data_IF_098634936136
#
_entry.id   IF_098634936136
#
_cell.length_a   1.000
_cell.length_b   1.000
_cell.length_c   1.000
_cell.angle_alpha   90.00
_cell.angle_beta   90.00
_cell.angle_gamma   90.00
#
_symmetry.space_group_name_H-M   'P 1'
#
loop_
_entity.id
_entity.type
_entity.pdbx_description
1 polymer ?
#
# COMPACT_ATOMS: atom_id res chain seq x y z
N UNK A 1 -15.51 11.68 5.64
CA UNK A 1 -14.94 10.33 5.14
C UNK A 1 -14.63 9.45 6.39
N UNK A 2 -15.23 8.49 6.40
CA UNK A 2 -15.85 7.73 7.53
C UNK A 2 -14.49 6.44 7.73
N UNK A 3 -13.68 6.84 8.66
CA UNK A 3 -12.77 5.45 9.17
C UNK A 3 -13.46 4.84 10.23
N UNK A 4 -13.96 3.48 10.27
CA UNK A 4 -13.93 2.54 11.30
C UNK A 4 -12.39 2.24 12.36
N UNK A 5 -12.53 2.09 13.36
CA UNK A 5 -11.72 1.48 14.27
C UNK A 5 -11.47 0.21 15.06
N UNK A 6 -10.90 -0.95 15.25
CA UNK A 6 -11.61 -1.94 15.94
C UNK A 6 -10.29 -2.01 16.58
N UNK A 7 -10.03 -2.24 18.07
CA UNK A 7 -8.67 -2.97 18.54
C UNK A 7 -9.11 -4.13 18.85
N UNK A 8 -7.99 -5.20 18.29
CA UNK A 8 -7.92 -6.71 18.70
C UNK A 8 -6.99 -7.00 19.31
N UNK A 9 -7.18 -8.63 19.83
CA UNK A 9 -6.28 -9.20 21.31
C UNK A 9 -5.25 -8.69 20.36
N UNK A 10 -3.92 -8.48 21.77
CA UNK A 10 -2.42 -8.07 22.36
C UNK A 10 -2.39 -6.51 21.85
N UNK A 11 -3.70 -5.91 21.81
CA UNK A 11 -3.52 -4.40 21.58
C UNK A 11 -3.08 -3.43 20.09
N UNK A 12 -3.14 -4.89 19.33
CA UNK A 12 -2.74 -4.15 17.95
C UNK A 12 -4.70 -3.77 17.41
N UNK A 13 -4.34 -2.36 16.37
CA UNK A 13 -5.53 -1.55 15.95
C UNK A 13 -5.13 -2.14 14.21
N UNK A 14 -6.45 -2.16 14.36
CA UNK A 14 -7.31 -2.18 12.65
C UNK A 14 -8.13 -1.13 12.52
N UNK A 15 -7.92 -0.50 10.97
CA UNK A 15 -8.10 0.61 10.49
C UNK A 15 -9.23 0.07 9.10
N UNK A 16 -10.17 0.23 9.02
CA UNK A 16 -11.22 0.25 7.89
C UNK A 16 -11.54 1.69 7.09
N UNK A 17 -10.70 1.74 5.84
CA UNK A 17 -10.81 2.86 5.22
C UNK A 17 -11.99 3.65 4.41
N UNK A 18 -12.46 4.78 4.50
CA UNK A 18 -13.89 4.54 3.58
C UNK A 18 -14.37 3.98 2.69
N UNK A 19 -13.38 3.42 1.51
CA UNK A 19 -13.35 2.23 0.54
C UNK A 19 -12.78 0.88 0.64
N UNK A 20 -13.25 0.56 2.22
CA UNK A 20 -13.19 -1.00 2.87
C UNK A 20 -11.75 -1.54 2.64
N UNK A 21 -10.85 -0.46 2.51
CA UNK A 21 -9.19 -1.32 2.77
C UNK A 21 -9.27 -1.49 4.06
N UNK A 22 -8.40 -2.77 4.55
CA UNK A 22 -8.27 -3.24 6.11
C UNK A 22 -6.52 -2.78 6.21
N UNK A 23 -6.48 -1.88 7.14
CA UNK A 23 -4.87 -1.66 7.54
C UNK A 23 -4.59 -2.41 9.30
N UNK A 24 -3.82 -3.03 9.39
CA UNK A 24 -3.27 -3.79 10.71
C UNK A 24 -2.08 -2.59 10.92
N UNK A 25 -1.63 -2.67 12.48
CA UNK A 25 0.04 -2.58 12.73
C UNK A 25 0.70 -4.03 12.43
N UNK A 26 -0.02 -4.95 13.15
CA UNK A 26 0.95 -6.25 12.70
C UNK A 26 1.29 -6.84 11.58
N UNK A 27 0.06 -6.05 10.49
CA UNK A 27 0.78 -6.80 9.13
C UNK A 27 2.06 -6.61 8.71
N UNK A 28 2.38 -7.67 8.20
CA UNK A 28 4.00 -8.17 7.40
C UNK A 28 3.88 -6.91 6.22
N UNK A 29 4.68 -6.40 6.24
CA UNK A 29 5.06 -5.21 5.48
C UNK A 29 4.86 -5.98 3.75
N UNK A 30 3.84 -5.55 3.13
CA UNK A 30 3.91 -6.12 1.75
C UNK A 30 5.02 -6.29 0.94
N UNK A 31 5.33 -7.51 0.38
CA UNK A 31 6.81 -7.84 -0.28
C UNK A 31 6.71 -6.81 -1.62
N UNK A 32 7.77 -6.23 -1.53
CA UNK A 32 8.07 -5.10 -2.81
C UNK A 32 8.96 -5.93 -3.39
N UNK A 33 8.67 -5.92 -5.22
CA UNK A 33 9.47 -6.24 -5.99
C UNK A 33 9.79 -5.65 -6.89
N UNK A 34 11.47 -5.35 -7.43
CA UNK A 34 11.54 -3.91 -8.29
C UNK A 34 11.18 -5.21 -9.86
N UNK A 35 10.48 -4.40 -10.72
CA UNK A 35 10.17 -5.03 -12.17
C UNK A 35 11.19 -3.65 -12.72
N UNK A 36 12.17 -4.64 -13.46
CA UNK A 36 12.92 -4.03 -15.01
C UNK A 36 11.99 -2.92 -15.19
N UNK A 37 12.55 -1.83 -16.25
CA UNK A 37 12.33 -0.98 -16.61
C UNK A 37 11.73 -1.31 -17.93
N UNK A 38 10.77 -1.24 -18.61
CA UNK A 38 10.73 -1.84 -19.76
C UNK A 38 11.37 -0.36 -20.91
N UNK A 39 12.34 -0.42 -21.31
CA UNK A 39 13.09 0.05 -22.03
C UNK A 39 11.95 0.74 -23.06
N UNK A 40 11.22 1.58 -22.56
CA UNK A 40 11.12 2.19 -23.74
C UNK A 40 12.05 3.37 -24.69
N UNK A 41 12.03 2.71 -26.28
CA UNK A 41 12.59 3.46 -27.00
C UNK A 41 11.87 4.86 -27.51
N UNK A 42 11.97 5.94 -26.36
CA UNK A 42 11.33 7.28 -27.11
C UNK A 42 12.80 7.38 -26.62
N UNK A 43 12.71 7.74 -28.53
CA UNK A 43 14.66 8.25 -29.43
C UNK A 43 14.71 9.57 -28.34
N UNK A 44 15.61 10.06 -29.28
CA UNK A 44 16.40 11.14 -28.17
C UNK A 44 15.53 12.49 -28.00
N UNK A 45 15.96 12.91 -26.77
CA UNK A 45 15.11 13.82 -25.75
C UNK A 45 15.83 14.89 -26.88
N UNK A 46 14.53 16.01 -26.98
CA UNK A 46 14.64 17.12 -27.68
C UNK A 46 15.58 18.10 -26.97
N UNK A 47 16.22 18.96 -27.83
CA UNK A 47 17.30 19.94 -26.87
C UNK A 47 16.37 21.31 -27.05
#
# INVERSE_FOLDING_TARGET
TLWRVRQLKGGVLEWTSPTGRIYREDAPAPPIAFMPALVHDSGPAPF
#
